data_IF_726322066355
#
_entry.id   IF_726322066355
#
_cell.length_a   1.000
_cell.length_b   1.000
_cell.length_c   1.000
_cell.angle_alpha   90.00
_cell.angle_beta   90.00
_cell.angle_gamma   90.00
#
_symmetry.space_group_name_H-M   'P 1'
#
loop_
_entity.id
_entity.type
_entity.pdbx_description
1 polymer ?
#
# COMPACT_ATOMS: atom_id res chain seq x y z
N UNK A 1 9.72 -3.01 -24.24
CA UNK A 1 9.04 -2.24 -22.91
C UNK A 1 8.32 -0.89 -23.16
N UNK A 2 6.83 -0.80 -22.92
CA UNK A 2 6.10 0.56 -23.72
C UNK A 2 5.59 1.36 -22.37
N UNK A 3 6.61 1.93 -21.92
CA UNK A 3 5.84 2.89 -20.65
C UNK A 3 5.22 3.90 -21.28
N UNK A 4 3.62 3.89 -20.40
CA UNK A 4 2.78 5.30 -20.85
C UNK A 4 1.20 4.61 -20.83
N UNK A 5 0.79 3.50 -20.57
CA UNK A 5 -0.62 2.91 -20.77
C UNK A 5 -1.19 3.44 -19.14
N UNK A 6 -2.32 4.41 -18.87
CA UNK A 6 -3.15 4.45 -17.83
C UNK A 6 -3.57 3.37 -17.75
N UNK A 7 -4.01 2.71 -16.14
CA UNK A 7 -4.61 1.50 -15.91
C UNK A 7 -6.06 1.82 -16.50
N UNK A 8 -6.82 0.60 -16.95
CA UNK A 8 -8.08 0.20 -16.65
C UNK A 8 -8.43 -0.59 -15.69
N UNK A 9 -9.52 -0.05 -14.70
CA UNK A 9 -9.45 -0.98 -13.28
C UNK A 9 -10.16 -2.33 -13.81
N UNK A 10 -10.72 -2.51 -14.61
CA UNK A 10 -11.39 -3.78 -15.29
C UNK A 10 -10.31 -4.73 -15.90
N UNK A 11 -9.47 -4.44 -16.25
CA UNK A 11 -8.15 -5.22 -16.17
C UNK A 11 -7.55 -6.13 -15.05
N UNK A 12 -8.14 -5.59 -13.86
CA UNK A 12 -7.30 -6.34 -12.69
C UNK A 12 -8.37 -6.88 -11.63
N UNK A 13 -9.57 -6.14 -11.81
CA UNK A 13 -10.93 -6.79 -11.35
C UNK A 13 -11.52 -8.10 -11.50
N UNK A 14 -11.58 -9.26 -10.74
CA UNK A 14 -12.10 -10.60 -10.79
C UNK A 14 -10.81 -11.70 -10.54
N UNK A 15 -9.68 -11.31 -10.39
CA UNK A 15 -8.38 -12.04 -9.77
C UNK A 15 -8.50 -11.79 -8.40
N UNK A 16 -7.59 -13.02 -7.49
CA UNK A 16 -7.28 -12.87 -6.64
C UNK A 16 -5.74 -12.36 -6.78
N UNK A 17 -5.11 -10.77 -5.97
CA UNK A 17 -4.32 -10.00 -6.11
C UNK A 17 -3.36 -10.73 -5.10
N UNK A 18 -2.52 -10.53 -4.72
CA UNK A 18 -1.24 -10.66 -3.99
C UNK A 18 -0.84 -8.88 -3.57
N UNK A 19 -0.40 -8.83 -2.18
CA UNK A 19 -0.23 -7.06 -1.79
C UNK A 19 1.03 -7.33 -1.42
N UNK A 20 2.15 -6.75 -1.22
CA UNK A 20 3.19 -6.89 -0.53
C UNK A 20 3.60 -5.10 -0.33
N UNK A 21 3.37 -4.98 1.28
CA UNK A 21 3.41 -3.62 1.60
C UNK A 21 4.76 -3.36 2.15
N UNK A 22 5.79 -2.49 1.95
CA UNK A 22 7.34 -2.50 2.64
C UNK A 22 7.40 -1.02 2.58
N UNK A 23 7.87 -0.38 3.78
CA UNK A 23 7.90 1.30 4.17
C UNK A 23 8.69 1.71 5.64
N UNK A 24 8.77 2.70 5.63
CA UNK A 24 9.35 3.48 7.24
C UNK A 24 8.77 4.36 7.38
N UNK A 25 8.71 4.64 8.82
CA UNK A 25 7.92 5.65 9.56
C UNK A 25 8.31 6.06 10.69
N UNK A 26 8.12 7.21 10.99
CA UNK A 26 8.72 7.42 12.87
C UNK A 26 6.85 7.18 13.43
N UNK A 27 6.49 7.21 14.58
CA UNK A 27 5.77 7.14 15.51
C UNK A 27 6.19 7.77 16.64
N UNK A 28 5.73 8.99 17.03
CA UNK A 28 5.81 9.77 18.57
C UNK A 28 4.53 8.74 19.73
N UNK A 29 4.89 7.94 20.40
CA UNK A 29 3.70 7.19 21.46
C UNK A 29 3.88 8.10 23.07
N UNK A 30 3.37 9.04 23.29
CA UNK A 30 2.80 9.60 24.71
C UNK A 30 2.34 8.13 25.43
N UNK A 31 3.39 8.45 27.01
CA UNK A 31 2.47 7.41 27.37
C UNK A 31 1.15 7.50 28.22
N UNK A 32 0.31 8.56 27.81
CA UNK A 32 -0.94 8.44 27.87
C UNK A 32 -1.83 9.65 26.90
N UNK A 33 -3.08 9.25 26.03
CA UNK A 33 -3.70 10.06 25.28
C UNK A 33 -3.16 9.69 23.43
N UNK A 34 -3.48 10.37 22.44
CA UNK A 34 -3.53 10.09 21.00
C UNK A 34 -1.37 10.60 20.91
N UNK A 35 -1.32 9.06 19.81
CA UNK A 35 0.39 9.54 19.43
C UNK A 35 -0.19 9.80 18.17
N UNK A 36 1.44 10.16 17.78
CA UNK A 36 1.54 10.34 16.07
C UNK A 36 2.21 9.64 15.06
N UNK A 37 1.92 9.69 13.94
CA UNK A 37 2.50 8.76 13.00
C UNK A 37 2.79 9.33 11.77
N UNK A 38 3.61 9.36 11.21
CA UNK A 38 3.93 9.29 9.27
C UNK A 38 4.74 8.20 9.26
N UNK A 39 4.68 7.97 8.17
CA UNK A 39 4.55 6.47 7.22
C UNK A 39 5.02 6.78 5.52
N UNK A 40 5.84 6.57 5.46
CA UNK A 40 6.13 6.52 3.66
C UNK A 40 6.08 4.82 3.46
N UNK A 41 4.70 4.54 2.43
CA UNK A 41 4.66 2.97 2.24
C UNK A 41 4.70 2.69 1.08
N UNK A 42 5.17 1.62 0.25
CA UNK A 42 5.16 1.72 -0.85
C UNK A 42 4.28 -0.35 -1.27
N UNK A 43 3.00 0.19 -1.98
CA UNK A 43 2.32 -0.98 -2.19
C UNK A 43 2.67 -1.78 -3.52
N UNK A 44 3.01 -3.11 -3.74
CA UNK A 44 3.51 -3.96 -4.55
C UNK A 44 1.91 -4.53 -4.31
N UNK A 45 1.26 -4.42 -5.98
CA UNK A 45 0.27 -5.12 -5.86
C UNK A 45 0.25 -5.61 -7.57
N UNK A 46 0.31 -7.49 -7.39
CA UNK A 46 0.14 -8.53 -8.49
C UNK A 46 -0.91 -9.33 -8.56
N UNK A 47 -0.64 -10.21 -9.30
CA UNK A 47 -1.67 -11.42 -9.16
C UNK A 47 -0.59 -12.94 -9.19
N UNK A 48 0.70 -12.75 -8.87
CA UNK A 48 1.48 -13.12 -9.15
C UNK A 48 2.21 -14.35 -10.00
N UNK A 49 1.71 -14.29 -11.18
CA UNK A 49 1.35 -15.48 -12.57
C UNK A 49 -0.06 -16.62 -11.90
N UNK A 50 -0.85 -16.24 -11.41
CA UNK A 50 -1.54 -17.17 -11.20
C UNK A 50 -2.85 -16.97 -12.37
N UNK A 51 -3.34 -15.56 -12.43
CA UNK A 51 -4.68 -15.75 -13.82
C UNK A 51 -4.12 -14.28 -14.80
N UNK A 52 -4.34 -14.91 -16.02
CA UNK A 52 -3.82 -13.73 -16.90
C UNK A 52 -2.71 -12.87 -16.76
N UNK A 53 -2.55 -11.73 -17.82
CA UNK A 53 -1.18 -11.16 -17.60
C UNK A 53 -0.82 -10.26 -16.64
N UNK A 54 0.39 -10.68 -15.59
CA UNK A 54 0.97 -10.35 -14.71
C UNK A 54 1.20 -8.65 -14.85
N UNK A 55 0.89 -7.67 -14.55
CA UNK A 55 0.98 -6.09 -14.78
C UNK A 55 1.68 -5.53 -13.88
N UNK A 56 1.68 -5.90 -12.44
CA UNK A 56 2.18 -5.24 -11.41
C UNK A 56 2.33 -4.27 -10.80
N UNK A 57 1.11 -3.53 -10.42
CA UNK A 57 1.30 -1.96 -10.09
C UNK A 57 2.51 -1.82 -8.55
N UNK A 58 2.97 -0.29 -8.70
CA UNK A 58 3.19 0.32 -7.62
C UNK A 58 2.68 1.23 -7.16
N UNK A 59 2.11 1.56 -5.74
CA UNK A 59 1.83 2.45 -5.57
C UNK A 59 2.68 3.35 -4.07
N UNK A 60 3.20 4.73 -4.24
CA UNK A 60 4.20 4.99 -3.00
C UNK A 60 3.13 6.12 -2.33
N UNK A 61 2.98 5.95 -0.97
CA UNK A 61 1.88 6.70 -0.47
C UNK A 61 2.63 7.28 0.88
N UNK A 62 2.17 8.55 0.92
CA UNK A 62 2.88 9.35 2.35
C UNK A 62 1.38 9.14 3.23
N UNK A 63 1.36 8.48 4.67
CA UNK A 63 0.37 8.41 5.05
C UNK A 63 0.96 9.33 6.62
N UNK A 64 0.10 9.81 7.31
CA UNK A 64 -0.31 10.18 8.68
C UNK A 64 -1.32 10.18 9.07
N UNK A 65 -1.12 10.04 10.31
CA UNK A 65 -2.52 9.85 11.40
C UNK A 65 -2.23 10.07 13.11
N UNK A 66 -3.24 9.31 13.55
CA UNK A 66 -3.32 9.74 15.20
C UNK A 66 -3.49 8.35 15.54
N UNK A 67 -2.91 8.15 16.93
CA UNK A 67 -3.14 6.58 17.08
C UNK A 67 -3.42 6.64 18.73
N UNK A 68 -3.94 6.03 18.93
CA UNK A 68 -4.43 5.57 20.53
C UNK A 68 -5.09 4.33 21.26
N UNK A 69 -4.11 4.07 22.20
CA UNK A 69 -4.42 2.67 22.50
C UNK A 69 -5.54 2.82 23.39
N UNK A 70 -6.62 2.48 23.52
CA UNK A 70 -7.32 2.59 24.68
C UNK A 70 -7.41 0.95 25.24
N UNK A 71 -6.51 1.45 26.88
CA UNK A 71 -5.96 0.34 27.90
C UNK A 71 -7.30 -0.06 28.72
#
# INVERSE_FOLDING_TARGET
MRYGRFFRPEEVTGYLLVQVIHGAGVRFVPPRGPGLMIEFRNHHISNAGTAGTNLGINAATLMAGVQWVLR
#
